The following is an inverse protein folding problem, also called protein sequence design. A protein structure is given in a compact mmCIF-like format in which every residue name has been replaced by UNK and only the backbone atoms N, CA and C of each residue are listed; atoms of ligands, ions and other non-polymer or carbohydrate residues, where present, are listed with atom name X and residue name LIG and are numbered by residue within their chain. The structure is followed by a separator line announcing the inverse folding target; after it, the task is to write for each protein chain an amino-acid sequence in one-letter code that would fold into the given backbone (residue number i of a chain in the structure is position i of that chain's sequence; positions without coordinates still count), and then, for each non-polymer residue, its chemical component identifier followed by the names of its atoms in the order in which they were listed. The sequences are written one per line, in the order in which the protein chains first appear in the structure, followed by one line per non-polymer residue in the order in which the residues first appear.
data_IF_367579321741
#
_entry.id   IF_367579321741
#
_cell.length_a   1.000
_cell.length_b   1.000
_cell.length_c   1.000
_cell.angle_alpha   90.00
_cell.angle_beta   90.00
_cell.angle_gamma   90.00
#
_symmetry.space_group_name_H-M   'P 1'
#
loop_
_entity.id
_entity.type
_entity.pdbx_description
1 polymer ?
#
# COMPACT_ATOMS: atom_id res chain seq x y z
N UNK A 1 -25.68 -16.97 -0.85
CA UNK A 1 -24.07 -16.86 -0.47
C UNK A 1 -23.36 -14.93 -0.54
N UNK A 2 -22.54 -15.18 0.78
CA UNK A 2 -22.17 -13.53 0.61
C UNK A 2 -20.81 -14.25 0.53
N UNK A 3 -20.04 -14.01 -0.62
CA UNK A 3 -18.52 -13.94 -1.18
C UNK A 3 -17.90 -12.76 -0.67
N UNK A 4 -16.87 -13.09 0.13
CA UNK A 4 -15.78 -11.99 1.00
C UNK A 4 -15.32 -11.38 -0.41
N UNK A 5 -15.61 -9.85 -0.34
CA UNK A 5 -14.85 -8.82 -0.98
C UNK A 5 -13.57 -8.10 -0.06
N UNK A 6 -12.56 -8.54 -0.66
CA UNK A 6 -11.28 -8.23 0.07
C UNK A 6 -10.59 -6.54 -0.39
N UNK A 7 -9.41 -5.96 0.10
CA UNK A 7 -9.05 -5.03 -0.50
C UNK A 7 -8.11 -5.35 -1.52
N UNK A 8 -8.52 -4.67 -2.39
CA UNK A 8 -7.03 -4.30 -4.23
C UNK A 8 -6.76 -3.23 -3.58
N UNK A 9 -6.05 -3.11 -4.99
CA UNK A 9 -4.49 -1.94 -4.84
C UNK A 9 -3.80 -1.46 -3.25
N UNK A 10 -3.44 -2.61 -2.98
CA UNK A 10 -2.84 -2.79 -1.83
C UNK A 10 -1.73 -2.48 -1.79
N UNK A 11 -0.67 -2.92 -2.90
CA UNK A 11 0.57 -2.96 -3.75
C UNK A 11 1.16 -3.91 -3.09
N UNK A 12 0.34 -5.40 -2.52
CA UNK A 12 0.44 -6.66 -2.76
C UNK A 12 0.28 -7.09 -3.76
N UNK A 13 1.19 -8.38 -4.87
CA UNK A 13 0.85 -8.73 -6.16
C UNK A 13 -0.51 -9.52 -6.05
N UNK A 14 -0.19 -10.42 -4.46
CA UNK A 14 -1.72 -11.41 -4.73
C UNK A 14 -2.68 -10.80 -4.39
N UNK A 15 -2.78 -9.69 -3.91
CA UNK A 15 -4.08 -8.86 -3.73
C UNK A 15 -4.88 -8.38 -5.08
N UNK A 16 -4.25 -8.22 -5.91
CA UNK A 16 -4.48 -7.98 -7.00
C UNK A 16 -5.86 -8.34 -8.24
N UNK A 17 -6.02 -9.50 -8.25
CA UNK A 17 -7.32 -10.53 -8.28
C UNK A 17 -8.37 -10.42 -7.44
N UNK A 18 -8.18 -10.32 -6.72
CA UNK A 18 -9.72 -10.26 -5.89
C UNK A 18 -10.75 -9.50 -5.94
N UNK A 19 -10.59 -8.66 -6.62
CA UNK A 19 -11.86 -8.07 -7.68
C UNK A 19 -12.46 -8.65 -8.99
N UNK A 20 -11.66 -9.43 -9.70
CA UNK A 20 -11.68 -10.15 -10.47
C UNK A 20 -12.44 -11.56 -9.70
N UNK A 21 -11.96 -12.16 -9.11
CA UNK A 21 -11.90 -13.43 -8.84
C UNK A 21 -13.47 -13.25 -7.92
N UNK A 22 -13.93 -12.28 -7.38
CA UNK A 22 -15.37 -12.36 -6.59
C UNK A 22 -15.94 -12.10 -7.82
N UNK A 23 -16.00 -11.11 -8.42
CA UNK A 23 -16.43 -10.88 -9.94
C UNK A 23 -16.85 -12.45 -10.40
N UNK A 24 -16.07 -13.22 -10.75
CA UNK A 24 -16.35 -14.73 -11.41
C UNK A 24 -16.86 -15.70 -10.38
N UNK A 25 -16.79 -15.68 -8.91
CA UNK A 25 -17.62 -16.40 -8.65
C UNK A 25 -18.92 -15.82 -8.44
N UNK A 26 -19.16 -14.81 -8.37
CA UNK A 26 -20.51 -14.38 -8.25
C UNK A 26 -21.21 -15.05 -9.70
N UNK A 27 -20.37 -15.14 -11.08
CA UNK A 27 -21.18 -15.12 -12.01
C UNK A 27 -20.97 -16.68 -12.23
N UNK A 28 -19.95 -17.75 -11.47
CA UNK A 28 -20.10 -19.37 -11.53
C UNK A 28 -21.26 -19.33 -10.38
N UNK A 29 -21.65 -19.25 -9.48
CA UNK A 29 -22.58 -19.47 -8.54
C UNK A 29 -24.23 -19.15 -9.42
N UNK A 30 -24.33 -17.65 -9.98
CA UNK A 30 -25.48 -18.09 -10.82
C UNK A 30 -25.80 -18.85 -11.97
N UNK A 31 -24.86 -19.07 -12.67
CA UNK A 31 -24.48 -20.20 -13.45
C UNK A 31 -24.93 -21.71 -13.16
N UNK A 32 -24.28 -21.94 -12.28
CA UNK A 32 -24.28 -23.01 -11.44
C UNK A 32 -25.26 -23.69 -10.23
N UNK A 33 -25.92 -22.43 -9.69
CA UNK A 33 -26.20 -22.66 -8.23
C UNK A 33 -27.85 -22.37 -8.60
N UNK A 34 -28.54 -22.64 -9.42
CA UNK A 34 -30.02 -22.46 -9.22
C UNK A 34 -30.75 -21.90 -8.31
N UNK A 35 -31.26 -20.52 -8.00
CA UNK A 35 -32.18 -20.02 -7.37
C UNK A 35 -31.22 -19.70 -6.03
N UNK A 36 -30.31 -19.73 -5.97
CA UNK A 36 -29.10 -18.82 -5.38
C UNK A 36 -29.05 -17.46 -5.22
N UNK A 37 -29.21 -16.85 -4.06
CA UNK A 37 -28.63 -15.01 -4.33
C UNK A 37 -26.79 -14.98 -3.82
N UNK A 38 -26.46 -13.79 -4.09
CA UNK A 38 -25.67 -13.52 -4.20
C UNK A 38 -25.00 -12.31 -3.27
N UNK A 39 -24.81 -11.69 -2.07
CA UNK A 39 -24.42 -10.59 -1.43
C UNK A 39 -22.50 -10.48 -1.57
N UNK A 40 -22.36 -9.14 -0.93
CA UNK A 40 -20.91 -8.62 -0.34
C UNK A 40 -20.97 -8.00 0.27
N UNK A 41 -20.28 -7.40 1.11
CA UNK A 41 -19.72 -5.63 1.87
C UNK A 41 -18.83 -5.49 1.14
N UNK A 42 -19.03 -4.09 -0.07
CA UNK A 42 -18.35 -3.44 -1.29
C UNK A 42 -17.28 -2.62 -0.35
N UNK A 43 -17.76 -1.79 0.64
CA UNK A 43 -16.89 -1.04 1.37
C UNK A 43 -14.90 -1.66 1.73
N UNK A 44 -15.32 -2.64 1.39
CA UNK A 44 -13.92 -3.00 2.31
C UNK A 44 -12.84 -3.42 1.26
N UNK A 45 -13.69 -3.26 -0.55
CA UNK A 45 -12.84 -3.28 -1.62
C UNK A 45 -11.51 -2.15 -1.86
N UNK A 46 -12.18 -0.93 -1.56
CA UNK A 46 -10.87 0.22 -1.22
C UNK A 46 -10.29 0.82 0.11
N UNK A 47 -10.21 -0.59 0.96
CA UNK A 47 -9.65 -0.05 1.94
C UNK A 47 -8.48 0.69 2.08
N UNK A 48 -7.41 0.12 1.15
CA UNK A 48 -6.57 0.62 0.63
C UNK A 48 -6.44 2.55 0.28
N UNK A 49 -7.46 2.61 -0.15
CA UNK A 49 -7.56 3.97 -0.59
C UNK A 49 -8.43 4.85 0.42
N UNK A 50 -8.28 4.26 2.09
CA UNK A 50 -8.97 5.00 3.58
C UNK A 50 -8.52 6.35 3.38
N UNK A 51 -9.46 7.91 3.26
CA UNK A 51 -8.81 9.28 3.26
C UNK A 51 -9.16 9.52 2.12
N UNK A 52 -9.35 8.71 0.93
CA UNK A 52 -9.74 9.34 -0.44
C UNK A 52 -11.10 9.34 -0.64
N UNK A 53 -12.14 10.22 -0.45
CA UNK A 53 -13.56 9.28 -0.47
C UNK A 53 -13.03 9.60 -2.22
N UNK A 54 -12.87 10.55 -2.83
CA UNK A 54 -13.48 10.62 -4.58
C UNK A 54 -13.25 9.13 -4.96
N UNK A 55 -11.42 8.62 -4.79
CA UNK A 55 -11.43 7.31 -5.69
C UNK A 55 -11.96 6.36 -4.94
N UNK A 56 -12.22 6.13 -3.52
CA UNK A 56 -13.00 5.37 -3.11
C UNK A 56 -14.34 4.83 -3.39
N UNK A 57 -15.27 6.13 -3.81
CA UNK A 57 -16.43 6.50 -4.88
C UNK A 57 -16.41 5.72 -5.74
N UNK A 58 -15.10 6.40 -6.38
CA UNK A 58 -15.38 5.69 -8.05
C UNK A 58 -15.05 4.02 -7.82
N UNK A 59 -14.92 3.41 -7.01
CA UNK A 59 -14.05 2.23 -7.01
C UNK A 59 -15.70 1.60 -6.58
N UNK A 60 -16.38 1.82 -5.42
CA UNK A 60 -17.73 1.24 -5.33
C UNK A 60 -18.24 1.01 -6.75
N UNK A 61 -18.67 2.06 -7.60
CA UNK A 61 -19.07 2.52 -8.09
C UNK A 61 -18.66 1.18 -9.51
N UNK A 62 -17.36 1.42 -10.11
CA UNK A 62 -17.08 0.79 -11.36
C UNK A 62 -16.95 -0.93 -10.78
N UNK A 63 -16.88 -1.29 -9.27
CA UNK A 63 -16.54 -2.82 -8.96
C UNK A 63 -18.22 -3.35 -9.24
N UNK A 64 -19.16 -2.38 -8.43
CA UNK A 64 -20.36 -2.95 -8.57
C UNK A 64 -21.27 -2.87 -9.85
N UNK A 65 -20.58 -2.48 -10.53
CA UNK A 65 -21.10 -1.91 -11.97
C UNK A 65 -20.75 -3.31 -12.85
N UNK A 66 -19.77 -4.03 -12.67
CA UNK A 66 -19.02 -4.78 -12.74
C UNK A 66 -19.66 -6.15 -12.57
N UNK A 67 -19.89 -6.29 -11.02
CA UNK A 67 -20.12 -7.36 -10.12
C UNK A 67 -21.90 -7.35 -10.43
N UNK A 68 -22.75 -6.46 -10.58
CA UNK A 68 -24.06 -6.51 -11.25
C UNK A 68 -24.37 -6.98 -12.89
N UNK A 69 -23.23 -6.68 -13.35
CA UNK A 69 -23.24 -7.58 -14.80
C UNK A 69 -23.19 -8.43 -14.52
N UNK A 70 -22.20 -9.21 -13.53
CA UNK A 70 -22.38 -10.90 -13.32
C UNK A 70 -23.02 -11.38 -12.84
N UNK A 71 -24.27 -10.64 -12.19
CA UNK A 71 -25.46 -11.41 -11.17
C UNK A 71 -25.18 -11.09 -10.12
N UNK A 72 -24.36 -10.05 -9.26
CA UNK A 72 -25.06 -9.58 -8.24
C UNK A 72 -26.20 -9.44 -7.38
N UNK A 73 -26.66 -10.03 -6.57
CA UNK A 73 -28.31 -9.76 -6.18
C UNK A 73 -28.09 -8.61 -5.39
N UNK A 74 -27.26 -8.48 -4.44
CA UNK A 74 -27.43 -7.35 -3.04
C UNK A 74 -26.03 -7.30 -2.73
N UNK A 75 -26.08 -5.98 -2.29
CA UNK A 75 -24.55 -5.10 -1.81
C UNK A 75 -25.36 -4.36 -0.64
N UNK A 76 -23.67 -4.48 0.36
CA UNK A 76 -23.81 -3.44 1.83
C UNK A 76 -23.09 -2.99 1.42
N UNK A 77 -23.82 -1.23 1.05
CA UNK A 77 -22.78 0.03 0.96
C UNK A 77 -23.21 0.92 1.27
N UNK A 78 -22.34 2.47 1.59
CA UNK A 78 -23.20 3.43 1.64
C UNK A 78 -23.53 3.52 0.67
N UNK A 79 -25.05 4.49 0.38
CA UNK A 79 -25.78 5.02 -0.74
C UNK A 79 -25.07 6.51 -1.48
N UNK A 80 -24.66 7.40 -0.34
CA UNK A 80 -23.76 8.14 -0.72
C UNK A 80 -22.41 8.29 -0.87
N UNK A 81 -21.89 6.84 -0.70
CA UNK A 81 -20.67 6.77 -1.71
C UNK A 81 -20.63 6.02 -2.98
N UNK A 82 -21.78 6.47 -3.75
CA UNK A 82 -21.43 5.93 -4.84
C UNK A 82 -21.55 6.78 -5.91
N UNK A 83 -21.24 7.02 -7.08
CA UNK A 83 -21.01 7.95 -8.04
C UNK A 83 -21.95 6.88 -9.48
N UNK A 84 -22.90 7.91 -10.32
CA UNK A 84 -23.27 7.33 -11.64
C UNK A 84 -22.13 6.98 -12.24
N UNK A 85 -21.81 5.69 -13.08
CA UNK A 85 -20.74 4.99 -13.98
C UNK A 85 -20.29 6.04 -14.82
N UNK A 86 -21.11 6.33 -16.03
CA UNK A 86 -21.13 7.87 -16.52
C UNK A 86 -20.95 8.79 -16.15
N UNK A 87 -20.77 9.69 -15.04
CA UNK A 87 -20.12 10.73 -14.88
C UNK A 87 -19.22 10.83 -14.19
N UNK A 88 -18.57 10.07 -14.13
CA UNK A 88 -17.18 9.36 -13.24
C UNK A 88 -16.11 10.12 -14.20
N UNK A 89 -15.53 11.23 -13.47
CA UNK A 89 -14.00 11.42 -14.56
C UNK A 89 -13.35 10.67 -15.46
N UNK A 90 -12.97 10.40 -16.92
CA UNK A 90 -12.70 9.67 -17.76
C UNK A 90 -11.62 9.07 -17.52
N UNK A 91 -10.87 9.82 -16.50
CA UNK A 91 -9.07 9.41 -16.42
C UNK A 91 -9.12 8.79 -14.82
N UNK A 92 -10.16 9.29 -13.99
CA UNK A 92 -10.12 8.35 -13.14
C UNK A 92 -10.77 7.24 -13.04
N UNK A 93 -11.84 6.92 -13.94
CA UNK A 93 -12.73 5.90 -14.50
C UNK A 93 -11.80 4.96 -15.18
N UNK A 94 -11.42 5.43 -15.91
CA UNK A 94 -10.06 3.98 -16.82
C UNK A 94 -8.80 3.88 -15.34
N UNK A 95 -8.77 4.50 -14.49
CA UNK A 95 -7.35 4.09 -13.72
C UNK A 95 -8.07 2.82 -13.11
N UNK A 96 -9.52 3.27 -11.98
CA UNK A 96 -10.02 2.71 -11.23
C UNK A 96 -10.54 1.14 -12.28
N UNK A 97 -10.69 1.36 -13.62
CA UNK A 97 -10.67 -0.33 -13.66
C UNK A 97 -10.12 -1.02 -13.92
N UNK A 98 -8.59 -0.12 -14.59
CA UNK A 98 -7.67 -1.38 -14.71
C UNK A 98 -6.64 -1.74 -13.05
N UNK A 99 -7.08 -0.91 -12.20
CA UNK A 99 -7.27 -1.49 -10.88
C UNK A 99 -8.51 -2.30 -10.94
N UNK A 100 -9.70 -2.54 -10.73
CA UNK A 100 -10.47 -3.33 -10.64
C UNK A 100 -10.71 -4.48 -11.24
N UNK A 101 -10.19 -4.45 -12.44
CA UNK A 101 -9.97 -5.44 -13.48
C UNK A 101 -8.72 -5.97 -13.31
N UNK A 102 -7.78 -6.13 -12.53
CA UNK A 102 -6.76 -6.09 -12.81
C UNK A 102 -5.73 -6.20 -14.53
N UNK A 103 -5.48 -5.05 -14.83
CA UNK A 103 -5.87 -5.01 -16.19
C UNK A 103 -4.65 -4.65 -16.88
N UNK A 104 -3.06 -4.10 -15.49
CA UNK A 104 -2.12 -4.20 -15.87
C UNK A 104 -1.20 -3.91 -14.17
N UNK A 105 -0.09 -4.72 -14.04
CA UNK A 105 0.53 -4.05 -13.55
C UNK A 105 1.05 -3.04 -12.77
N UNK A 106 1.15 -2.03 -13.31
CA UNK A 106 1.29 -0.65 -12.84
C UNK A 106 -0.01 -0.10 -12.50
N UNK A 107 -1.38 -0.72 -12.58
CA UNK A 107 -2.75 -0.30 -12.40
C UNK A 107 -2.71 0.37 -10.41
N UNK A 108 -2.22 -0.03 -9.60
CA UNK A 108 -1.89 0.52 -8.55
C UNK A 108 -0.94 1.45 -8.27
N UNK A 109 -0.21 1.64 -8.70
CA UNK A 109 1.06 2.94 -9.04
C UNK A 109 -0.21 4.12 -9.92
N UNK A 110 -0.16 4.03 -10.72
CA UNK A 110 -1.39 4.95 -11.55
C UNK A 110 -2.24 5.65 -11.24
N UNK A 111 -3.31 4.73 -10.39
CA UNK A 111 -4.25 4.98 -9.47
C UNK A 111 -3.80 5.81 -7.50
N UNK A 112 -2.62 5.44 -7.53
CA UNK A 112 -1.99 5.91 -6.41
C UNK A 112 -1.69 7.94 -6.78
N UNK A 113 -0.92 7.74 -7.70
CA UNK A 113 -0.42 8.96 -8.35
C UNK A 113 -1.90 9.97 -8.67
N UNK A 114 -2.76 9.16 -9.67
CA UNK A 114 -3.74 10.03 -9.51
C UNK A 114 -4.61 10.56 -7.99
N UNK A 115 -4.91 9.63 -7.50
CA UNK A 115 -5.65 9.85 -6.00
C UNK A 115 -4.71 11.02 -5.50
N UNK A 116 -3.31 11.14 -5.43
CA UNK A 116 -2.82 12.24 -4.98
C UNK A 116 -3.30 13.88 -5.55
N UNK A 117 -3.37 13.79 -6.53
CA UNK A 117 -4.47 15.10 -7.35
C UNK A 117 -5.71 14.97 -7.21
N UNK A 118 -6.53 14.01 -6.60
CA UNK A 118 -7.73 14.20 -6.49
C UNK A 118 -7.55 14.62 -4.79
N UNK A 119 -6.30 14.45 -3.91
CA UNK A 119 -6.78 15.27 -2.65
C UNK A 119 -6.10 17.09 -2.57
N UNK A 120 -5.49 17.14 -3.47
CA UNK A 120 -4.98 18.29 -3.84
C UNK A 120 -5.87 19.48 -4.15
N UNK A 121 -6.97 19.02 -4.88
CA UNK A 121 -8.61 19.89 -5.22
C UNK A 121 -8.66 20.74 -4.17
N UNK A 122 -8.51 20.38 -2.97
CA UNK A 122 -9.13 20.94 -1.47
C UNK A 122 -7.62 21.97 -0.73
N UNK A 123 -6.46 21.93 -1.57
CA UNK A 123 -5.53 22.81 -0.87
C UNK A 123 -4.06 22.75 -1.77
N UNK A 124 -3.96 23.67 -2.81
CA UNK A 124 -2.79 24.31 -3.43
C UNK A 124 -1.91 23.15 -3.76
N UNK A 125 -1.37 23.50 -5.35
CA UNK A 125 -0.47 22.74 -6.07
C UNK A 125 0.78 22.54 -5.76
N UNK A 126 1.69 21.55 -4.95
CA UNK A 126 3.29 21.46 -4.62
C UNK A 126 3.63 20.86 -6.11
N UNK A 127 4.43 22.01 -7.22
CA UNK A 127 5.23 21.25 -8.18
C UNK A 127 6.21 20.86 -7.88
N UNK A 128 6.50 19.70 -8.36
CA UNK A 128 8.15 19.03 -8.76
C UNK A 128 9.14 19.49 -8.00
N UNK A 129 9.64 18.94 -6.66
CA UNK A 129 11.05 19.26 -5.91
C UNK A 129 11.45 17.95 -6.20
N UNK A 130 11.96 17.42 -7.31
CA UNK A 130 12.38 16.02 -7.50
C UNK A 130 14.15 16.09 -7.10
N UNK A 131 14.74 16.88 -6.89
CA UNK A 131 16.54 16.55 -6.65
C UNK A 131 16.57 17.25 -5.46
N UNK A 132 16.54 18.10 -5.19
CA UNK A 132 16.67 19.19 -3.57
C UNK A 132 16.99 18.45 -2.67
N UNK A 133 16.51 17.06 -2.26
CA UNK A 133 16.20 16.26 -1.52
C UNK A 133 17.61 15.28 -0.92
N UNK A 134 18.73 15.72 -1.95
CA UNK A 134 19.53 14.47 -1.74
C UNK A 134 20.88 15.96 -1.51
N UNK A 135 20.19 16.82 -0.94
CA UNK A 135 21.15 17.82 -0.42
C UNK A 135 20.69 18.19 0.95
N UNK A 136 20.23 17.21 1.58
CA UNK A 136 19.82 17.19 3.18
C UNK A 136 20.66 16.03 3.92
N UNK A 137 20.65 16.59 5.26
CA UNK A 137 21.14 15.84 6.74
C UNK A 137 20.88 14.14 5.79
N UNK A 138 21.76 13.55 6.37
CA UNK A 138 21.97 11.89 5.86
C UNK A 138 20.57 11.29 6.34
N UNK A 139 20.04 11.71 8.24
CA UNK A 139 19.26 11.10 8.81
C UNK A 139 17.55 11.61 7.84
N UNK A 140 17.28 12.85 7.10
CA UNK A 140 16.63 13.31 6.34
C UNK A 140 16.68 12.53 4.95
N UNK A 141 17.54 12.45 4.51
CA UNK A 141 17.61 11.56 2.75
C UNK A 141 16.95 10.03 3.52
N UNK A 142 17.51 9.19 4.48
CA UNK A 142 16.98 8.53 4.68
C UNK A 142 15.17 8.03 5.32
N UNK A 143 15.33 8.71 5.99
CA UNK A 143 13.50 9.14 6.37
C UNK A 143 12.75 9.73 4.96
N UNK A 144 13.46 10.58 4.25
CA UNK A 144 12.53 10.59 3.01
C UNK A 144 12.39 9.50 1.92
N UNK A 145 13.43 8.66 1.61
CA UNK A 145 13.19 7.47 1.45
C UNK A 145 12.31 6.33 1.30
N UNK A 146 12.80 6.55 2.96
CA UNK A 146 11.13 5.75 3.40
C UNK A 146 9.87 6.21 3.24
N UNK A 147 9.50 7.29 3.46
CA UNK A 147 8.50 8.01 3.21
C UNK A 147 7.48 8.20 1.85
N UNK A 148 8.68 8.33 0.64
CA UNK A 148 8.69 8.47 -0.61
C UNK A 148 8.86 6.60 -1.28
N UNK A 149 9.31 5.41 -0.50
CA UNK A 149 9.20 4.32 -1.24
C UNK A 149 10.82 4.33 -2.32
N UNK A 150 11.51 4.85 -2.21
CA UNK A 150 12.72 5.43 -2.75
C UNK A 150 13.97 4.06 -2.52
N UNK A 151 14.25 3.46 -3.35
CA UNK A 151 15.65 2.65 -3.01
C UNK A 151 16.68 2.91 -3.95
N UNK A 152 16.61 3.82 -4.73
CA UNK A 152 17.86 4.45 -5.62
C UNK A 152 18.93 4.47 -5.17
N UNK A 153 18.96 5.13 -3.75
CA UNK A 153 19.93 5.52 -3.19
C UNK A 153 20.44 5.14 -2.09
N UNK A 154 19.26 4.03 -1.69
CA UNK A 154 19.99 3.73 -0.62
C UNK A 154 20.78 2.84 0.08
N UNK A 155 21.88 2.03 -1.03
CA UNK A 155 22.67 1.27 -0.02
C UNK A 155 23.86 2.31 0.06
N UNK A 156 23.76 3.28 -0.26
CA UNK A 156 25.13 4.66 -0.88
C UNK A 156 24.52 5.19 0.80
N UNK A 157 23.59 5.78 0.34
CA UNK A 157 22.91 6.26 2.28
C UNK A 157 23.23 5.41 3.39
N UNK A 158 23.15 4.14 3.02
CA UNK A 158 23.48 3.29 4.03
C UNK A 158 25.11 2.88 4.64
N UNK A 159 25.98 3.59 3.55
CA UNK A 159 27.31 2.95 3.34
C UNK A 159 27.72 4.16 4.05
N UNK A 160 26.98 5.33 4.32
CA UNK A 160 27.94 6.71 4.43
C UNK A 160 27.08 6.54 5.66
N UNK A 161 26.16 5.89 6.58
CA UNK A 161 25.07 5.85 7.76
C UNK A 161 26.80 4.93 8.50
N UNK A 162 26.72 4.15 8.11
CA UNK A 162 28.12 2.87 8.96
C UNK A 162 29.35 3.74 9.26
N UNK A 163 29.79 4.66 8.57
CA UNK A 163 30.86 5.59 8.87
C UNK A 163 30.15 6.49 10.08
N UNK A 164 29.36 6.99 10.40
CA UNK A 164 28.83 8.24 10.99
C UNK A 164 28.28 7.47 12.48
N UNK A 165 27.70 6.12 12.31
CA UNK A 165 27.14 5.64 13.61
C UNK A 165 27.88 4.73 13.98
N UNK A 166 28.11 4.51 14.95
CA UNK A 166 28.54 3.86 16.17
C UNK A 166 28.22 2.26 16.09
N UNK A 167 27.20 2.17 15.93
CA UNK A 167 26.72 0.61 15.13
C UNK A 167 25.90 0.09 14.53
N UNK A 168 25.79 -1.08 13.27
CA UNK A 168 24.72 -0.62 11.95
C UNK A 168 23.61 -0.82 12.67
N UNK A 169 22.99 -1.97 13.56
CA UNK A 169 21.95 -1.37 15.10
C UNK A 169 21.29 -0.25 15.03
N UNK A 170 22.16 1.00 15.67
CA UNK A 170 21.72 2.13 15.52
C UNK A 170 21.45 2.88 14.50
N UNK A 171 21.55 2.61 13.29
CA UNK A 171 21.13 3.38 12.20
C UNK A 171 19.44 2.63 12.03
N UNK A 172 19.30 1.63 12.06
CA UNK A 172 18.07 1.05 12.22
C UNK A 172 16.93 1.64 13.66
N UNK A 173 17.42 1.79 14.93
CA UNK A 173 17.19 2.32 15.60
C UNK A 173 16.59 3.25 15.67
N UNK A 174 17.75 4.78 15.01
CA UNK A 174 17.35 5.99 15.04
C UNK A 174 16.51 6.66 13.80
N UNK A 175 17.65 6.68 12.61
CA UNK A 175 16.96 7.08 11.59
C UNK A 175 15.87 6.23 10.84
N UNK A 176 16.41 5.04 10.63
CA UNK A 176 15.24 4.26 10.01
C UNK A 176 14.29 4.21 10.60
N UNK A 177 13.54 3.70 12.25
CA UNK A 177 13.04 3.47 12.29
C UNK A 177 11.67 4.56 12.95
N UNK A 178 12.58 6.21 13.41
CA UNK A 178 11.75 7.34 12.97
C UNK A 178 10.83 8.04 11.72
N UNK A 179 11.70 6.96 10.32
CA UNK A 179 11.48 7.33 9.17
C UNK A 179 9.98 6.54 9.26
N UNK A 180 9.90 5.40 9.80
CA UNK A 180 8.79 4.52 9.86
C UNK A 180 7.79 5.17 10.76
N UNK A 181 7.90 5.58 11.64
CA UNK A 181 7.02 6.53 12.78
C UNK A 181 6.36 7.35 12.14
N UNK A 182 6.94 8.37 11.17
CA UNK A 182 6.38 9.05 10.57
C UNK A 182 6.06 8.33 9.24
N UNK A 183 5.88 7.72 8.63
CA UNK A 183 4.71 7.05 7.84
C UNK A 183 3.53 6.30 8.82
N UNK A 184 3.98 5.83 9.83
CA UNK A 184 2.67 4.99 10.58
C UNK A 184 1.70 7.06 11.03
N UNK A 185 2.31 7.57 11.02
CA UNK A 185 1.63 8.87 11.26
C UNK A 185 1.04 9.47 10.37
N UNK A 186 1.46 9.55 9.14
CA UNK A 186 0.93 9.84 7.82
C UNK A 186 -0.47 9.20 7.35
N UNK A 187 -0.52 8.16 7.56
CA UNK A 187 -1.08 6.64 7.69
C UNK A 187 -2.63 7.00 8.78
N UNK A 188 -1.99 7.00 9.44
CA UNK A 188 -2.93 7.83 10.52
C UNK A 188 -3.66 8.79 10.70
N UNK A 189 -3.66 10.12 9.96
CA UNK A 189 -3.68 11.10 9.58
C UNK A 189 -4.51 10.80 8.43
N UNK A 190 -4.36 9.86 7.52
CA UNK A 190 -5.35 9.78 6.13
C UNK A 190 -4.16 10.57 4.85
N UNK A 191 -3.04 10.80 5.10
CA UNK A 191 -2.33 11.66 4.28
C UNK A 191 -1.25 10.82 3.61
N UNK A 192 -1.38 9.25 4.16
CA UNK A 192 -0.43 8.19 3.11
C UNK A 192 -1.68 7.45 3.01
N UNK A 193 -1.96 6.35 2.03
CA UNK A 193 -2.66 5.54 1.70
C UNK A 193 -1.87 3.74 1.68
N UNK A 194 -2.61 2.80 1.89
CA UNK A 194 -1.88 1.50 2.04
C UNK A 194 -0.58 1.19 1.52
N UNK A 195 -1.04 1.05 0.44
CA UNK A 195 0.09 0.86 -0.80
C UNK A 195 1.27 1.59 -0.86
N UNK A 196 1.45 2.85 -0.32
CA UNK A 196 2.61 3.53 0.08
C UNK A 196 3.58 3.17 1.58
N UNK A 197 2.20 2.61 2.23
CA UNK A 197 2.99 2.51 3.75
C UNK A 197 3.56 0.62 3.62
N UNK A 198 3.27 0.14 2.52
CA UNK A 198 3.58 -1.15 1.70
C UNK A 198 5.16 -1.09 1.16
N UNK A 199 5.30 -0.27 0.39
CA UNK A 199 6.07 0.87 -0.44
C UNK A 199 7.40 0.99 0.74
N UNK A 200 7.23 1.55 2.15
CA UNK A 200 7.64 2.17 2.84
C UNK A 200 8.52 0.68 3.45
N UNK A 201 7.68 0.45 3.70
CA UNK A 201 8.02 -1.31 4.39
C UNK A 201 9.45 -2.06 3.62
N UNK A 202 9.02 -1.94 2.32
CA UNK A 202 9.55 -2.96 1.39
C UNK A 202 11.33 -2.23 1.74
N UNK A 203 10.87 -0.75 1.57
CA UNK A 203 12.12 -0.06 1.79
C UNK A 203 13.13 -0.27 2.90
N UNK A 204 12.36 -0.67 4.19
CA UNK A 204 12.83 -1.00 5.69
C UNK A 204 13.36 -2.41 5.36
N UNK A 205 12.57 -3.21 4.59
CA UNK A 205 13.38 -4.49 4.77
C UNK A 205 14.49 -4.67 3.94
N UNK A 206 14.64 -3.69 2.88
CA UNK A 206 15.48 -3.75 1.80
C UNK A 206 17.03 -2.89 2.49
N UNK A 207 16.34 -2.40 2.99
CA UNK A 207 17.85 -1.39 4.15
C UNK A 207 17.99 -2.28 5.60
N UNK A 208 17.30 -3.16 6.14
CA UNK A 208 17.87 -4.16 7.23
C UNK A 208 18.80 -5.12 6.23
N UNK A 209 18.04 -5.91 4.80
CA UNK A 209 19.10 -6.38 4.56
C UNK A 209 20.28 -6.19 4.14
N UNK A 210 20.32 -5.01 3.70
CA UNK A 210 22.27 -4.03 3.24
C UNK A 210 22.39 -4.34 4.54
N UNK A 211 22.07 -3.84 5.60
CA UNK A 211 23.05 -3.77 7.14
C UNK A 211 23.05 -5.35 7.45
N UNK A 212 22.27 -6.21 7.43
CA UNK A 212 22.45 -7.38 7.94
C UNK A 212 23.92 -7.84 8.43
N UNK A 213 24.97 -7.86 6.93
CA UNK A 213 26.29 -8.60 7.37
C UNK A 213 26.92 -8.03 7.44
N UNK A 214 26.64 -6.65 8.43
CA UNK A 214 27.40 -5.90 9.04
C UNK A 214 26.92 -5.72 10.35
N UNK A 215 26.01 -6.07 10.67
CA UNK A 215 25.49 -6.43 11.98
C UNK A 215 26.04 -7.68 12.75
N UNK A 216 25.89 -8.64 11.30
CA UNK A 216 26.74 -10.07 11.57
C UNK A 216 28.06 -9.80 11.98
N UNK A 217 29.14 -8.98 11.30
CA UNK A 217 30.43 -8.69 11.54
C UNK A 217 30.83 -7.89 12.74
N UNK A 218 29.94 -6.82 13.04
CA UNK A 218 30.03 -5.67 14.50
C UNK A 218 29.69 -7.46 15.78
N UNK A 219 28.78 -7.94 15.49
CA UNK A 219 28.46 -9.07 16.69
C UNK A 219 29.92 -10.06 17.04
N UNK A 220 30.25 -10.37 15.74
CA UNK A 220 31.06 -11.40 15.83
C UNK A 220 32.26 -10.57 16.53
N UNK A 221 32.81 -9.58 16.41
CA UNK A 221 34.00 -8.73 16.73
C UNK A 221 33.49 -8.66 18.02
N UNK A 222 32.34 -8.36 18.93
CA UNK A 222 32.14 -7.95 20.19
C UNK A 222 32.79 -9.19 21.38
N UNK A 223 33.75 -8.91 22.36
CA UNK A 223 33.86 -9.81 23.40
C UNK A 223 33.35 -9.87 24.27
N UNK A 224 31.60 -9.53 24.06
CA UNK A 224 30.81 -9.81 25.66
C UNK A 224 29.34 -10.65 24.92
N UNK A 225 29.98 -11.87 24.73
CA UNK A 225 29.02 -12.70 24.52
C UNK A 225 27.99 -12.66 25.30
N UNK A 226 27.01 -12.21 25.76
CA UNK A 226 25.80 -11.81 26.34
C UNK A 226 25.22 -12.73 25.54
N UNK A 227 24.77 -14.34 26.44
CA UNK A 227 23.81 -15.34 25.93
C UNK A 227 22.22 -14.47 25.04
N UNK A 228 22.20 -14.20 23.70
CA UNK A 228 21.40 -13.45 23.49
C UNK A 228 20.11 -14.25 23.89
N UNK A 229 18.51 -13.60 24.37
CA UNK A 229 17.51 -14.28 24.24
C UNK A 229 17.31 -14.83 22.97
N UNK A 230 16.55 -15.78 23.04
CA UNK A 230 15.73 -16.74 21.72
C UNK A 230 14.60 -16.17 21.53
N UNK A 231 14.65 -15.32 20.55
CA UNK A 231 12.73 -15.11 20.05
C UNK A 231 12.20 -15.98 19.02
N UNK A 232 11.16 -16.56 19.37
CA UNK A 232 10.72 -17.63 18.61
C UNK A 232 9.74 -17.12 17.98
N UNK A 233 8.83 -16.77 17.00
CA UNK A 233 7.73 -16.08 15.87
C UNK A 233 7.45 -17.02 14.97
N UNK A 234 6.16 -17.12 15.13
CA UNK A 234 5.17 -18.38 14.29
C UNK A 234 4.27 -17.66 14.20
N UNK A 235 3.99 -17.79 12.45
CA UNK A 235 2.58 -17.43 11.87
C UNK A 235 1.47 -18.65 12.00
N UNK A 236 0.48 -18.31 12.68
CA UNK A 236 -0.45 -19.58 12.71
C UNK A 236 -1.56 -19.11 11.95
N UNK A 237 -1.64 -20.26 10.74
CA UNK A 237 -2.79 -20.63 9.83
C UNK A 237 -3.83 -20.64 10.49
N UNK A 238 -5.14 -19.57 9.92
CA UNK A 238 -6.32 -19.53 10.73
C UNK A 238 -6.70 -19.80 9.57
#
# INVERSE_FOLDING_TARGET
FDVNILAIGTGIEEHNNYAVDYIEAVRWIKQNLKGCRTSGGVSNLSFSFRGNNTVREAMHSVFLYHAIHAGLDMAIVNPAMLQVYDEIDPILLKAVEDVVLNRTPEATETLITLAEKYKETKGEVKTVQQEEWRNRPLEERLGHALIKGITDYLTEDLQEALAHYASPVEIIEEPLMKGMERVGQFFGEGKMFLPQVVKSAKVMKEAVHILQPEIERHNASGKNVTRRPRVVIATVKG
#
